data_IF_621642298570
#
_entry.id   IF_621642298570
#
_cell.length_a   1.000
_cell.length_b   1.000
_cell.length_c   1.000
_cell.angle_alpha   90.00
_cell.angle_beta   90.00
_cell.angle_gamma   90.00
#
_symmetry.space_group_name_H-M   'P 1'
#
loop_
_entity.id
_entity.type
_entity.pdbx_description
1 polymer ?
#
# COMPACT_ATOMS: atom_id res chain seq x y z
N UNK A 1 -23.15 4.25 2.33
CA UNK A 1 -22.59 2.84 2.73
C UNK A 1 -21.33 2.85 1.71
N UNK A 2 -20.38 2.63 2.39
CA UNK A 2 -18.80 2.83 2.30
C UNK A 2 -18.42 1.75 0.89
N UNK A 3 -18.10 2.65 -0.28
CA UNK A 3 -17.80 1.48 -1.17
C UNK A 3 -16.30 1.29 -1.62
N UNK A 4 -15.47 0.13 -1.77
CA UNK A 4 -14.38 0.14 -2.28
C UNK A 4 -14.73 0.13 -3.70
N UNK A 5 -15.19 0.78 -4.46
CA UNK A 5 -15.33 0.94 -5.62
C UNK A 5 -14.63 2.21 -5.66
N UNK A 6 -13.77 2.82 -6.82
CA UNK A 6 -13.09 3.90 -7.02
C UNK A 6 -13.73 4.53 -8.86
N UNK A 7 -12.99 5.04 -9.30
CA UNK A 7 -13.51 5.71 -10.75
C UNK A 7 -13.62 4.55 -11.42
N UNK A 8 -12.20 3.98 -11.34
CA UNK A 8 -11.47 3.16 -12.59
C UNK A 8 -10.54 1.71 -11.74
N UNK A 9 -11.11 1.75 -10.74
CA UNK A 9 -10.39 0.37 -9.99
C UNK A 9 -11.52 0.59 -8.62
N UNK A 10 -11.23 -1.30 -8.44
CA UNK A 10 -11.74 -1.48 -7.26
C UNK A 10 -11.36 -1.62 -6.07
N UNK A 11 -11.53 -2.51 -4.75
CA UNK A 11 -10.78 -2.95 -3.76
C UNK A 11 -11.28 -3.97 -3.53
N UNK A 12 -10.72 -4.90 -3.05
CA UNK A 12 -10.64 -6.70 -2.83
C UNK A 12 -10.60 -6.83 -1.67
N UNK A 13 -10.71 -8.29 -0.92
CA UNK A 13 -10.00 -9.32 -0.17
C UNK A 13 -8.78 -9.76 -0.61
N UNK A 14 -7.55 -10.05 -0.49
CA UNK A 14 -6.78 -11.18 -0.53
C UNK A 14 -7.63 -12.95 -1.12
N UNK A 15 -6.91 -13.13 -1.89
CA UNK A 15 -7.80 -14.16 -2.11
C UNK A 15 -6.03 -15.26 -2.43
N UNK A 16 -6.65 -16.92 -1.99
CA UNK A 16 -5.51 -17.69 -2.46
C UNK A 16 -5.12 -17.65 -3.98
N UNK A 17 -5.95 -17.33 -4.78
CA UNK A 17 -6.01 -16.95 -6.42
C UNK A 17 -4.16 -15.95 -6.66
N UNK A 18 -4.45 -15.17 -5.81
CA UNK A 18 -3.78 -14.52 -5.79
C UNK A 18 -2.28 -14.49 -5.48
N UNK A 19 -2.06 -15.43 -5.21
CA UNK A 19 -0.36 -16.41 -4.56
C UNK A 19 0.61 -15.72 -5.82
N UNK A 20 0.05 -16.03 -7.33
CA UNK A 20 1.45 -16.01 -8.40
C UNK A 20 1.31 -14.55 -8.77
N UNK A 21 0.56 -13.21 -8.37
CA UNK A 21 1.21 -12.03 -8.62
C UNK A 21 1.42 -11.98 -7.02
N UNK A 22 1.54 -12.17 -5.98
CA UNK A 22 2.43 -11.70 -4.75
C UNK A 22 3.60 -11.82 -4.87
N UNK A 23 3.45 -13.24 -5.39
CA UNK A 23 4.85 -13.54 -5.57
C UNK A 23 5.43 -13.22 -6.04
N UNK A 24 5.47 -12.62 -7.45
CA UNK A 24 6.40 -11.52 -8.05
C UNK A 24 6.58 -10.22 -7.49
N UNK A 25 5.64 -9.25 -6.99
CA UNK A 25 5.75 -8.56 -5.99
C UNK A 25 6.83 -8.74 -5.18
N UNK A 26 7.03 -9.35 -4.45
CA UNK A 26 7.40 -10.01 -3.21
C UNK A 26 8.46 -9.89 -3.48
N UNK A 27 9.25 -10.48 -4.76
CA UNK A 27 10.18 -10.89 -5.35
C UNK A 27 10.76 -9.86 -6.12
N UNK A 28 10.06 -9.17 -6.43
CA UNK A 28 11.01 -7.93 -7.13
C UNK A 28 12.16 -7.49 -6.58
N UNK A 29 13.01 -7.51 -6.69
CA UNK A 29 14.58 -6.62 -6.03
C UNK A 29 14.35 -5.34 -5.95
N UNK A 30 14.55 -4.44 -6.94
CA UNK A 30 13.94 -2.89 -6.66
C UNK A 30 12.84 -2.92 -5.87
N UNK A 31 11.95 -3.49 -5.55
CA UNK A 31 10.94 -2.81 -4.56
C UNK A 31 11.54 -3.38 -3.18
N UNK A 32 12.31 -4.22 -2.60
CA UNK A 32 12.95 -4.85 -1.49
C UNK A 32 12.81 -2.92 -0.70
N UNK A 33 14.20 -2.70 -1.21
CA UNK A 33 14.39 -1.32 -0.63
C UNK A 33 13.01 -0.43 -0.21
N UNK A 34 12.05 -0.58 -0.96
CA UNK A 34 10.36 0.26 -0.43
C UNK A 34 9.92 -0.72 0.80
N UNK A 35 9.88 -2.12 0.55
CA UNK A 35 9.24 -2.83 1.36
C UNK A 35 9.98 -3.02 2.80
N UNK A 36 10.66 -2.99 2.66
CA UNK A 36 12.11 -3.64 3.60
C UNK A 36 12.53 -5.24 3.60
N UNK A 37 11.97 -5.74 2.65
CA UNK A 37 12.48 -6.99 2.56
C UNK A 37 14.40 -7.35 2.28
N UNK A 38 14.74 -8.31 2.97
CA UNK A 38 15.48 -8.30 3.07
C UNK A 38 16.04 -9.99 2.53
N UNK A 39 15.26 -10.84 2.02
CA UNK A 39 15.46 -12.11 1.65
C UNK A 39 14.41 -12.26 0.90
N UNK A 40 14.22 -13.64 -0.42
CA UNK A 40 13.23 -13.93 -0.93
C UNK A 40 11.95 -14.57 -0.14
N UNK A 41 10.85 -14.45 -0.33
CA UNK A 41 9.36 -15.12 -0.14
C UNK A 41 9.40 -16.50 -0.43
N UNK A 42 9.34 -17.06 -0.14
CA UNK A 42 9.03 -18.34 -0.54
C UNK A 42 7.39 -18.17 -0.58
N UNK A 43 6.87 -19.46 -1.72
CA UNK A 43 5.20 -19.40 -2.12
C UNK A 43 5.04 -19.90 -0.66
N UNK A 44 5.25 -20.98 0.01
CA UNK A 44 4.95 -21.21 1.22
C UNK A 44 4.30 -20.46 2.51
N UNK A 45 5.32 -18.92 2.51
CA UNK A 45 5.16 -18.03 3.48
C UNK A 45 4.06 -17.31 2.80
N UNK A 46 4.58 -16.65 1.38
CA UNK A 46 2.97 -16.10 1.33
C UNK A 46 1.49 -16.62 1.37
N UNK A 47 1.29 -18.35 1.08
CA UNK A 47 0.42 -18.65 1.34
C UNK A 47 -0.26 -18.60 3.01
N UNK A 48 0.34 -18.59 4.01
CA UNK A 48 0.68 -18.23 5.37
C UNK A 48 0.13 -17.11 5.48
N UNK A 49 0.64 -15.86 4.49
CA UNK A 49 0.07 -14.40 5.14
C UNK A 49 -1.25 -14.33 3.93
N UNK A 50 -1.63 -14.87 3.18
CA UNK A 50 -2.52 -15.38 2.75
C UNK A 50 -3.85 -15.53 3.82
N UNK A 51 -3.60 -16.89 3.78
CA UNK A 51 -4.48 -17.56 5.07
C UNK A 51 -4.07 -16.31 6.51
N UNK A 52 -3.76 -15.62 7.11
CA UNK A 52 -3.52 -14.43 8.20
C UNK A 52 -4.59 -13.35 8.10
N UNK A 53 -4.85 -13.39 6.45
CA UNK A 53 -6.36 -12.08 6.38
C UNK A 53 -7.66 -12.37 6.52
N UNK A 54 -7.53 -14.24 6.90
CA UNK A 54 -8.93 -14.11 7.62
C UNK A 54 -8.99 -13.38 9.26
N UNK A 55 -8.29 -12.84 9.82
CA UNK A 55 -8.44 -12.14 10.90
C UNK A 55 -8.57 -11.13 10.51
N UNK A 56 -8.96 -9.97 11.44
CA UNK A 56 -9.56 -8.47 11.18
C UNK A 56 -8.07 -7.92 11.61
N UNK A 57 -8.27 -6.55 11.01
CA UNK A 57 -7.21 -5.39 11.26
C UNK A 57 -6.75 -5.32 12.86
N UNK A 58 -8.07 -5.63 13.61
CA UNK A 58 -7.54 -5.67 15.20
C UNK A 58 -6.21 -6.77 15.83
N UNK A 59 -6.64 -7.66 15.03
CA UNK A 59 -5.73 -8.46 15.45
C UNK A 59 -4.12 -8.99 14.86
N UNK A 60 -3.98 -8.81 13.48
CA UNK A 60 -3.29 -8.37 12.58
C UNK A 60 -2.31 -7.13 12.40
N UNK A 61 -3.06 -6.00 12.75
CA UNK A 61 -2.69 -4.96 12.87
C UNK A 61 -2.53 -4.46 11.07
N UNK A 62 -2.61 -5.29 10.32
CA UNK A 62 -2.31 -5.13 9.18
C UNK A 62 -3.52 -5.11 8.00
N UNK A 63 -3.71 -4.61 7.34
CA UNK A 63 -4.88 -5.21 6.20
C UNK A 63 -4.17 -5.02 4.74
N UNK A 64 -4.42 -6.21 3.89
CA UNK A 64 -3.93 -5.90 2.43
C UNK A 64 -5.10 -5.61 1.77
N UNK A 65 -5.89 -5.04 0.62
CA UNK A 65 -6.22 -5.13 -0.50
C UNK A 65 -5.75 -5.33 -1.61
N UNK A 66 -6.61 -5.96 -2.53
CA UNK A 66 -5.99 -6.10 -3.84
C UNK A 66 -6.52 -5.09 -4.84
N UNK A 67 -6.36 -4.47 -5.35
CA UNK A 67 -6.40 -3.53 -6.80
C UNK A 67 -7.11 -4.14 -7.98
N UNK A 68 -8.04 -3.94 -8.53
CA UNK A 68 -8.65 -4.66 -9.84
C UNK A 68 -9.47 -3.33 -10.74
N UNK A 69 -8.81 -3.65 -11.96
CA UNK A 69 -9.45 -2.67 -12.45
C UNK A 69 -10.31 -3.42 -14.37
N UNK A 70 -10.95 -2.95 -14.62
CA UNK A 70 -11.19 -3.42 -16.32
C UNK A 70 -10.16 -2.82 -17.00
N UNK A 71 -9.49 -4.39 -17.56
CA UNK A 71 -8.59 -3.96 -18.76
C UNK A 71 -8.82 -4.27 -19.61
N UNK A 72 -9.42 -3.55 -20.91
CA UNK A 72 -9.76 -4.07 -22.41
C UNK A 72 -11.07 -5.14 -21.89
N UNK A 73 -12.15 -5.08 -21.29
CA UNK A 73 -13.35 -5.85 -21.05
C UNK A 73 -12.69 -7.09 -20.09
N UNK A 74 -11.53 -7.26 -19.68
CA UNK A 74 -11.00 -8.59 -18.41
C UNK A 74 -10.59 -7.64 -17.13
N UNK A 75 -11.07 -8.06 -16.24
CA UNK A 75 -11.09 -7.64 -14.46
C UNK A 75 -9.22 -8.58 -14.71
N UNK A 76 -8.83 -7.37 -14.25
CA UNK A 76 -7.58 -7.50 -14.24
C UNK A 76 -6.54 -7.34 -12.48
N UNK A 77 -5.68 -7.80 -11.92
CA UNK A 77 -5.23 -6.95 -10.90
C UNK A 77 -3.87 -6.22 -11.13
N UNK A 78 -4.30 -5.04 -11.26
CA UNK A 78 -3.04 -4.48 -11.28
C UNK A 78 -2.08 -3.86 -9.92
N UNK A 79 -2.35 -4.35 -8.82
CA UNK A 79 -1.64 -4.01 -7.87
C UNK A 79 -2.19 -4.24 -6.22
N UNK A 80 -1.70 -3.92 -5.32
CA UNK A 80 -2.30 -3.76 -3.46
C UNK A 80 -2.21 -2.30 -2.92
N UNK A 81 -3.13 -2.29 -1.88
CA UNK A 81 -2.75 -1.01 -1.08
C UNK A 81 -2.73 -1.97 0.25
N UNK A 82 -2.05 -1.01 1.27
CA UNK A 82 -2.17 -1.77 2.30
C UNK A 82 -2.36 -0.21 3.59
N UNK A 83 -3.43 -1.18 4.49
CA UNK A 83 -2.85 -0.30 5.49
C UNK A 83 -2.38 -0.91 6.85
N UNK A 84 -0.99 -0.49 7.58
CA UNK A 84 0.07 -0.45 8.14
C UNK A 84 -0.04 -0.44 10.13
N UNK A 85 0.57 -0.96 10.85
CA UNK A 85 0.07 -0.51 11.86
C UNK A 85 -0.56 0.52 12.13
N UNK A 86 -1.80 -0.47 12.55
CA UNK A 86 -2.84 -0.21 12.74
C UNK A 86 -3.15 -0.08 14.51
N UNK A 87 -2.96 1.32 14.47
CA UNK A 87 -3.18 1.98 15.93
C UNK A 87 -4.88 2.33 16.32
N UNK A 88 -5.50 1.31 17.02
CA UNK A 88 -6.93 1.91 16.89
C UNK A 88 -7.04 2.91 18.48
N UNK A 89 -6.43 3.11 19.32
CA UNK A 89 -6.15 3.62 20.05
C UNK A 89 -6.29 5.31 19.76
N UNK A 90 -5.25 5.22 19.60
CA UNK A 90 -4.56 6.43 18.40
C UNK A 90 -5.48 6.82 17.24
N UNK A 91 -6.47 6.23 16.72
CA UNK A 91 -7.37 5.67 15.40
C UNK A 91 -6.47 6.63 14.20
N UNK A 92 -5.15 5.85 13.73
CA UNK A 92 -4.24 5.78 12.83
C UNK A 92 -3.98 4.78 12.32
N UNK A 93 -3.76 5.15 11.44
CA UNK A 93 -2.85 3.59 10.44
C UNK A 93 -1.51 4.43 8.83
N UNK A 94 -0.71 3.13 9.10
CA UNK A 94 -0.09 3.40 7.93
C UNK A 94 -0.10 3.21 6.31
N UNK A 95 -0.15 3.67 5.70
CA UNK A 95 -0.95 3.33 3.99
C UNK A 95 0.75 2.73 2.91
N UNK A 96 0.41 2.21 2.08
CA UNK A 96 1.19 1.54 1.34
C UNK A 96 0.46 1.42 0.04
N UNK A 97 1.40 1.46 -1.09
CA UNK A 97 0.65 0.98 -2.41
C UNK A 97 1.71 0.91 -3.54
N UNK A 98 1.13 -0.61 -3.69
CA UNK A 98 2.30 -0.90 -5.07
C UNK A 98 1.38 -1.25 -5.96
N UNK A 99 1.73 -1.04 -7.55
CA UNK A 99 1.54 -0.83 -9.09
C UNK A 99 2.14 -2.04 -9.36
N UNK A 100 1.95 -3.10 -9.94
CA UNK A 100 2.48 -3.59 -11.34
C UNK A 100 3.02 -2.79 -12.37
N UNK A 101 4.16 -3.01 -12.89
CA UNK A 101 4.65 -1.84 -13.67
C UNK A 101 4.31 -1.83 -15.03
N UNK A 102 3.44 -2.33 -15.59
CA UNK A 102 2.82 -2.94 -16.51
C UNK A 102 1.70 -1.57 -16.53
N UNK A 103 0.97 -1.45 -15.28
CA UNK A 103 -0.29 -0.55 -14.72
C UNK A 103 0.29 0.90 -14.38
N UNK A 104 1.26 0.77 -13.98
CA UNK A 104 1.94 1.92 -13.61
C UNK A 104 1.61 3.76 -14.56
N UNK A 105 1.47 4.96 -13.83
CA UNK A 105 1.01 6.18 -14.54
C UNK A 105 -0.36 6.01 -15.01
N UNK A 106 -1.30 5.16 -15.12
CA UNK A 106 -3.15 4.99 -15.28
C UNK A 106 -3.74 5.77 -14.45
N UNK A 107 -3.25 6.42 -13.11
CA UNK A 107 -4.03 7.31 -12.26
C UNK A 107 -4.59 5.55 -10.67
N UNK A 108 -4.33 4.11 -11.42
CA UNK A 108 -5.08 3.53 -10.25
C UNK A 108 -4.08 3.46 -8.76
N UNK A 109 -3.13 4.04 -8.56
CA UNK A 109 -2.57 4.62 -7.26
C UNK A 109 -3.64 5.59 -6.56
N UNK A 110 -3.46 6.27 -7.52
CA UNK A 110 -4.50 7.37 -6.60
C UNK A 110 -5.92 7.16 -6.58
N UNK A 111 -6.49 6.71 -7.31
CA UNK A 111 -8.06 6.14 -7.07
C UNK A 111 -8.15 4.93 -6.18
N UNK A 112 -7.34 3.77 -6.01
CA UNK A 112 -7.12 3.04 -4.80
C UNK A 112 -6.55 3.54 -3.22
N UNK A 113 -6.14 4.47 -3.81
CA UNK A 113 -5.78 5.42 -1.93
C UNK A 113 -6.67 6.31 -1.63
N UNK A 114 -7.56 6.88 -2.65
CA UNK A 114 -8.88 7.56 -2.13
C UNK A 114 -10.04 6.56 -1.97
N UNK A 115 -10.39 5.22 -2.26
CA UNK A 115 -10.69 4.36 -1.48
C UNK A 115 -10.43 4.08 -0.36
N UNK A 116 -9.53 3.42 -0.01
CA UNK A 116 -9.26 2.66 1.36
C UNK A 116 -9.10 3.96 1.95
N UNK A 117 -9.09 5.41 1.73
CA UNK A 117 -9.03 6.82 3.01
C UNK A 117 -10.53 6.70 3.18
N UNK A 118 -11.70 6.77 2.08
CA UNK A 118 -13.23 6.34 2.83
C UNK A 118 -13.50 5.03 4.15
N UNK A 119 -12.52 4.19 3.08
CA UNK A 119 -12.79 3.08 3.84
C UNK A 119 -12.30 3.09 5.48
N UNK A 120 -10.80 3.77 5.40
CA UNK A 120 -10.24 4.28 6.31
C UNK A 120 -10.97 4.97 7.63
N UNK A 121 -11.91 5.94 7.02
CA UNK A 121 -12.41 6.79 7.72
C UNK A 121 -14.16 6.44 7.75
N UNK A 122 -14.77 6.05 6.98
CA UNK A 122 -16.04 5.24 7.19
C UNK A 122 -16.62 3.83 8.02
N UNK A 123 -15.53 3.33 8.21
CA UNK A 123 -15.57 1.78 8.59
C UNK A 123 -14.75 1.39 9.70
N UNK A 124 -13.44 2.01 9.81
CA UNK A 124 -12.30 2.09 10.87
C UNK A 124 -12.30 3.19 11.54
N UNK A 125 -13.20 4.23 10.86
CA UNK A 125 -13.25 5.58 11.76
C UNK A 125 -12.01 6.00 12.07
N UNK A 126 -10.77 6.05 11.70
CA UNK A 126 -9.19 6.27 11.81
C UNK A 126 -9.66 7.53 11.68
N UNK A 127 -8.83 8.67 12.37
CA UNK A 127 -8.19 9.76 12.70
C UNK A 127 -7.39 10.27 11.20
N UNK A 128 -6.66 9.48 11.20
CA UNK A 128 -5.46 10.19 10.45
C UNK A 128 -4.77 8.19 9.49
N UNK A 129 -4.42 9.08 7.94
CA UNK A 129 -3.08 7.93 7.65
C UNK A 129 -1.59 8.66 7.62
N UNK A 130 -0.86 7.39 7.41
CA UNK A 130 0.43 8.50 7.30
C UNK A 130 0.97 7.69 6.30
N UNK A 131 2.56 7.87 5.48
CA UNK A 131 3.05 7.01 4.80
C UNK A 131 5.01 7.84 5.37
N UNK A 132 5.71 7.22 4.71
CA UNK A 132 7.37 7.12 4.90
C UNK A 132 7.94 6.63 3.16
N UNK A 133 8.15 7.97 2.91
CA UNK A 133 8.85 8.34 1.44
C UNK A 133 10.41 8.23 1.34
N UNK A 134 10.97 7.27 0.01
CA UNK A 134 12.43 8.17 0.18
C UNK A 134 12.22 8.92 -0.80
N UNK A 135 12.91 9.82 -0.43
CA UNK A 135 13.55 11.07 -0.71
C UNK A 135 13.56 11.08 -2.40
N UNK A 136 14.32 10.15 -3.11
CA UNK A 136 14.46 9.44 -4.28
C UNK A 136 12.94 9.15 -5.23
N UNK A 137 12.14 8.91 -4.66
CA UNK A 137 10.82 8.02 -5.02
C UNK A 137 9.97 8.98 -5.58
N UNK A 138 10.41 9.66 -6.42
CA UNK A 138 9.36 10.97 -6.83
C UNK A 138 7.60 10.25 -6.96
N UNK A 139 7.69 9.85 -7.39
CA UNK A 139 6.59 9.12 -7.88
C UNK A 139 5.74 8.66 -6.92
N UNK A 140 6.24 8.63 -5.18
CA UNK A 140 5.20 8.09 -4.58
C UNK A 140 5.11 9.67 -3.79
N UNK A 141 5.86 10.45 -3.52
CA UNK A 141 5.92 12.13 -3.30
C UNK A 141 5.13 12.79 -4.13
N UNK A 142 4.32 12.86 -5.32
CA UNK A 142 3.71 13.31 -5.92
C UNK A 142 2.68 12.21 -5.72
N UNK A 143 2.31 11.46 -6.02
CA UNK A 143 0.88 10.72 -5.06
C UNK A 143 0.41 10.92 -4.36
N UNK A 144 1.53 10.97 -2.65
CA UNK A 144 0.81 11.72 -1.61
C UNK A 144 0.35 13.05 -1.66
N UNK A 145 1.47 14.01 -2.01
CA UNK A 145 1.30 15.36 -2.20
C UNK A 145 -0.14 15.55 -2.64
N UNK A 146 -0.48 14.90 -4.09
CA UNK A 146 -1.84 14.90 -4.64
C UNK A 146 -3.07 14.59 -4.04
N UNK A 147 -2.59 13.59 -3.23
CA UNK A 147 -3.95 12.91 -2.68
C UNK A 147 -4.30 13.99 -1.72
N UNK A 148 -3.63 15.11 -0.97
CA UNK A 148 -3.71 16.19 0.01
C UNK A 148 -2.52 15.66 1.15
N UNK A 149 -1.61 14.80 1.43
CA UNK A 149 -1.20 14.26 2.71
C UNK A 149 -0.12 15.28 2.74
N UNK A 150 0.14 15.44 4.02
CA UNK A 150 1.49 17.16 4.34
C UNK A 150 2.71 16.42 4.67
N UNK A 151 3.39 16.95 4.34
CA UNK A 151 5.07 16.63 4.79
C UNK A 151 4.94 16.63 6.51
N UNK A 152 5.28 16.23 7.27
CA UNK A 152 5.39 16.23 8.44
C UNK A 152 6.50 16.06 9.10
N UNK A 153 7.72 15.67 8.13
CA UNK A 153 9.11 14.92 9.46
C UNK A 153 9.83 14.83 8.20
N UNK A 154 11.15 14.71 8.30
CA UNK A 154 12.37 14.31 7.65
C UNK A 154 12.93 13.25 8.55
N UNK A 155 13.14 12.04 8.08
CA UNK A 155 14.67 10.97 8.70
C UNK A 155 16.05 11.31 7.63
N UNK A 156 16.80 12.04 8.34
CA UNK A 156 18.07 12.01 7.75
C UNK A 156 19.01 10.81 7.93
N UNK A 157 19.37 10.45 6.32
CA UNK A 157 20.57 9.39 6.10
C UNK A 157 19.56 8.16 6.76
N UNK A 158 18.91 7.65 6.72
CA UNK A 158 17.49 6.79 7.40
C UNK A 158 17.84 5.31 5.99
N UNK A 159 17.53 5.81 5.28
CA UNK A 159 17.77 4.18 4.08
C UNK A 159 19.66 4.53 3.68
N UNK A 160 20.23 3.51 3.94
CA UNK A 160 21.92 2.85 3.55
C UNK A 160 21.26 2.13 2.06
N UNK A 161 22.28 2.44 0.81
CA UNK A 161 22.42 2.19 -0.52
C UNK A 161 23.40 2.45 -0.63
N UNK A 162 24.03 1.22 -1.82
CA UNK A 162 25.48 1.15 -2.48
C UNK A 162 26.10 2.63 -2.96
N UNK A 163 24.82 3.57 -2.87
CA UNK A 163 25.32 4.94 -3.85
C UNK A 163 25.39 6.07 -2.84
N UNK A 164 24.99 5.86 -1.40
CA UNK A 164 24.88 6.66 -0.19
C UNK A 164 23.87 6.26 0.27
N UNK A 165 23.62 7.48 1.81
CA UNK A 165 22.61 7.56 2.32
C UNK A 165 21.61 8.25 1.83
N UNK A 166 19.87 7.44 1.90
CA UNK A 166 18.89 8.55 1.67
C UNK A 166 18.10 8.91 2.54
N UNK A 167 17.88 9.86 2.66
CA UNK A 167 16.20 10.47 3.50
C UNK A 167 15.27 10.04 3.48
N UNK A 168 14.24 10.06 4.53
CA UNK A 168 13.12 9.41 4.32
C UNK A 168 11.86 10.82 4.52
N UNK A 169 11.30 10.97 3.67
CA UNK A 169 10.07 11.67 3.95
C UNK A 169 8.53 11.60 5.03
N UNK A 170 8.07 11.81 5.89
CA UNK A 170 7.05 11.49 6.97
C UNK A 170 5.91 12.16 6.07
N UNK A 171 4.54 11.72 5.48
CA UNK A 171 3.67 12.07 5.39
C UNK A 171 2.46 11.56 5.98
N UNK A 172 1.65 12.40 6.53
CA UNK A 172 0.57 12.07 7.31
C UNK A 172 -0.99 12.92 6.69
N UNK A 173 -2.16 12.42 6.24
CA UNK A 173 -2.93 13.02 6.09
C UNK A 173 -4.19 13.05 7.31
N UNK A 174 -4.74 13.96 7.53
CA UNK A 174 -6.28 13.62 8.93
C UNK A 174 -7.35 13.66 7.62
N UNK A 175 -8.13 12.86 8.29
CA UNK A 175 -9.58 12.16 7.57
C UNK A 175 -10.76 13.25 7.98
#
# INVERSE_FOLDING_TARGET
MVNLQGSICSLRALEPSDLDVMYGWENEVELWRTSGATAPFSRHQLTSLIAEQQYDIYATRQLRLVIEADIDGEHRVVGAIDLLDFDPQNRRAGVGVIISAEYRRRGFAADALRCVEEYARGVLMLHQLWCSVAEDNVASIALFAGAGYEQCGIRREWILTPQGALSEILFQKIL
#
